data_IF_859236053340
#
_entry.id   IF_859236053340
#
_cell.length_a   1.000
_cell.length_b   1.000
_cell.length_c   1.000
_cell.angle_alpha   90.00
_cell.angle_beta   90.00
_cell.angle_gamma   90.00
#
_symmetry.space_group_name_H-M   'P 1'
#
loop_
_entity.id
_entity.type
_entity.pdbx_description
1 polymer ?
#
# COMPACT_ATOMS: atom_id res chain seq x y z
N UNK A 1 -10.47 5.36 3.49
CA UNK A 1 -11.43 4.00 4.16
C UNK A 1 -12.19 4.20 3.16
N UNK A 2 -11.67 3.28 1.71
CA UNK A 2 -12.70 3.68 0.65
C UNK A 2 -12.77 2.21 0.73
N UNK A 3 -12.49 0.91 1.01
CA UNK A 3 -13.04 -0.60 0.67
C UNK A 3 -13.87 -1.50 1.75
N UNK A 4 -14.24 -0.73 2.42
CA UNK A 4 -15.17 -1.54 3.17
C UNK A 4 -16.94 -1.56 2.19
N UNK A 5 -17.02 -1.11 1.03
CA UNK A 5 -18.35 -0.62 0.79
C UNK A 5 -19.26 -1.40 -0.65
N UNK A 6 -18.42 -2.86 -0.36
CA UNK A 6 -19.04 -4.06 -1.50
C UNK A 6 -18.87 -5.15 -0.74
N UNK A 7 -19.83 -5.59 -0.67
CA UNK A 7 -19.57 -7.61 -0.04
C UNK A 7 -19.21 -8.16 -0.86
N UNK A 8 -18.43 -8.72 -0.95
CA UNK A 8 -17.57 -9.78 -1.51
C UNK A 8 -18.75 -11.19 -1.97
N UNK A 9 -19.93 -11.62 -1.04
CA UNK A 9 -21.21 -11.71 -0.52
C UNK A 9 -21.37 -11.48 -1.79
N UNK A 10 -21.97 -10.70 -2.67
CA UNK A 10 -22.85 -10.05 -3.34
C UNK A 10 -22.02 -10.06 -5.56
N UNK A 11 -20.95 -10.79 -5.66
CA UNK A 11 -20.32 -11.57 -6.35
C UNK A 11 -20.81 -12.62 -6.99
N UNK A 12 -21.85 -13.09 -7.17
CA UNK A 12 -22.25 -14.50 -7.60
C UNK A 12 -21.25 -15.24 -8.46
N UNK A 13 -20.55 -14.33 -9.64
CA UNK A 13 -19.50 -14.84 -10.65
C UNK A 13 -18.54 -14.17 -10.07
N UNK A 14 -17.29 -14.92 -10.31
CA UNK A 14 -16.16 -14.33 -10.76
C UNK A 14 -15.80 -13.60 -11.59
N UNK A 15 -15.25 -12.27 -11.79
CA UNK A 15 -15.15 -11.75 -12.85
C UNK A 15 -13.83 -12.56 -14.17
N UNK A 16 -14.08 -12.51 -14.95
CA UNK A 16 -12.69 -13.35 -15.94
C UNK A 16 -12.17 -11.85 -16.76
N UNK A 17 -10.87 -11.91 -16.51
CA UNK A 17 -10.22 -10.72 -17.38
C UNK A 17 -9.46 -11.75 -18.28
N UNK A 18 -8.83 -10.72 -19.37
CA UNK A 18 -7.25 -10.81 -19.89
C UNK A 18 -6.18 -10.15 -20.36
N UNK A 19 -5.11 -10.79 -19.96
CA UNK A 19 -3.78 -9.92 -20.15
C UNK A 19 -3.54 -10.03 -21.48
N UNK A 20 -2.74 -9.02 -22.31
CA UNK A 20 -2.49 -9.47 -23.48
C UNK A 20 -1.08 -8.98 -23.51
N UNK A 21 0.34 -9.63 -23.18
CA UNK A 21 1.66 -9.21 -22.79
C UNK A 21 1.96 -9.65 -23.26
N UNK A 22 3.79 -9.66 -23.19
CA UNK A 22 5.15 -10.73 -23.00
C UNK A 22 4.87 -11.00 -21.93
N UNK A 23 6.13 -12.07 -21.70
CA UNK A 23 6.64 -12.98 -20.74
C UNK A 23 7.61 -12.49 -20.00
N UNK A 24 8.04 -12.09 -18.95
CA UNK A 24 8.67 -11.57 -18.23
C UNK A 24 9.42 -12.84 -17.39
N UNK A 25 10.69 -13.24 -17.34
CA UNK A 25 11.59 -14.60 -17.07
C UNK A 25 11.86 -14.14 -15.86
N UNK A 26 11.80 -13.12 -15.40
CA UNK A 26 12.31 -12.27 -13.69
C UNK A 26 10.72 -12.82 -13.34
N UNK A 27 9.90 -12.61 -13.87
CA UNK A 27 8.30 -12.54 -12.82
C UNK A 27 8.11 -11.30 -12.41
N UNK A 28 8.57 -10.60 -12.59
CA UNK A 28 8.17 -8.64 -11.66
C UNK A 28 7.35 -8.50 -12.62
N UNK A 29 7.33 -8.13 -13.54
CA UNK A 29 6.64 -7.62 -14.84
C UNK A 29 5.90 -8.56 -16.01
N UNK A 30 5.62 -7.79 -17.00
CA UNK A 30 4.35 -8.93 -18.02
C UNK A 30 3.36 -9.60 -17.14
N UNK A 31 2.87 -10.23 -18.51
CA UNK A 31 2.04 -11.67 -17.92
C UNK A 31 2.07 -11.92 -16.45
N UNK A 32 2.95 -12.26 -15.80
CA UNK A 32 3.34 -12.81 -14.71
C UNK A 32 3.07 -12.00 -13.59
N UNK A 33 3.14 -10.37 -13.51
CA UNK A 33 2.64 -9.39 -12.72
C UNK A 33 1.05 -9.52 -12.86
N UNK A 34 0.58 -9.27 -14.01
CA UNK A 34 -0.71 -9.75 -14.30
C UNK A 34 -1.70 -10.65 -13.47
N UNK A 35 -0.79 -11.94 -13.84
CA UNK A 35 -1.90 -13.14 -13.23
C UNK A 35 -1.48 -12.88 -12.18
N UNK A 36 -0.54 -12.79 -11.77
CA UNK A 36 -0.32 -12.38 -9.74
C UNK A 36 -1.33 -11.07 -8.96
N UNK A 37 -1.58 -10.06 -10.21
CA UNK A 37 -2.38 -9.12 -9.42
C UNK A 37 -3.65 -9.31 -9.58
N UNK A 38 -4.55 -10.10 -10.71
CA UNK A 38 -5.59 -10.59 -11.11
C UNK A 38 -6.07 -11.77 -10.01
N UNK A 39 -5.25 -12.69 -9.57
CA UNK A 39 -5.12 -13.11 -8.45
C UNK A 39 -5.40 -12.68 -7.28
N UNK A 40 -4.77 -11.66 -6.92
CA UNK A 40 -4.87 -10.93 -5.87
C UNK A 40 -5.81 -10.40 -5.49
N UNK A 41 -6.77 -9.71 -6.37
CA UNK A 41 -7.32 -8.86 -6.56
C UNK A 41 -9.15 -9.64 -6.40
N UNK A 42 -8.80 -11.24 -6.76
CA UNK A 42 -10.34 -11.80 -6.41
C UNK A 42 -11.03 -12.22 -7.93
N UNK A 43 -9.93 -11.97 -9.06
CA UNK A 43 -10.76 -12.01 -10.25
C UNK A 43 -9.71 -13.37 -11.10
N UNK A 44 -10.27 -13.73 -12.41
CA UNK A 44 -9.76 -14.71 -12.93
C UNK A 44 -8.75 -14.15 -13.79
N UNK A 45 -7.53 -14.45 -13.99
CA UNK A 45 -6.89 -14.03 -15.11
C UNK A 45 -6.62 -15.14 -16.16
N UNK A 46 -6.65 -14.38 -16.95
CA UNK A 46 -6.42 -15.50 -18.33
C UNK A 46 -5.74 -14.96 -19.00
N UNK A 47 -4.35 -15.43 -19.99
CA UNK A 47 -3.63 -14.62 -20.75
C UNK A 47 -3.71 -15.00 -22.19
N UNK A 48 -3.11 -14.11 -23.11
CA UNK A 48 -1.76 -14.39 -24.21
C UNK A 48 -0.80 -13.58 -24.54
N UNK A 49 0.21 -14.79 -24.88
CA UNK A 49 1.70 -14.14 -25.04
C UNK A 49 1.62 -13.49 -26.33
N UNK A 50 2.21 -12.33 -26.42
CA UNK A 50 2.89 -11.60 -27.36
C UNK A 50 4.48 -12.05 -27.66
N UNK A 51 5.27 -11.72 -26.39
CA UNK A 51 6.68 -12.04 -27.13
C UNK A 51 6.94 -12.55 -25.51
N UNK A 52 8.63 -13.97 -25.62
CA UNK A 52 8.43 -13.69 -24.23
C UNK A 52 10.01 -13.55 -24.21
N UNK A 53 10.37 -12.77 -23.18
CA UNK A 53 11.54 -12.24 -22.80
C UNK A 53 12.76 -13.29 -21.80
N UNK A 54 13.98 -13.36 -22.27
CA UNK A 54 15.10 -13.38 -21.15
C UNK A 54 15.62 -12.29 -20.61
N UNK A 55 14.37 -12.20 -19.77
CA UNK A 55 14.40 -11.18 -18.57
C UNK A 55 14.79 -11.21 -17.60
N UNK A 56 15.81 -10.31 -16.48
CA UNK A 56 15.93 -10.59 -15.25
C UNK A 56 15.66 -9.03 -14.22
N UNK A 57 16.06 -8.96 -12.99
CA UNK A 57 16.55 -8.10 -12.26
C UNK A 57 17.36 -6.94 -12.71
N UNK A 58 18.08 -7.42 -13.68
CA UNK A 58 18.95 -6.53 -13.92
C UNK A 58 18.93 -5.45 -15.37
N UNK A 59 17.86 -6.08 -16.16
CA UNK A 59 17.54 -6.02 -17.71
C UNK A 59 17.32 -6.86 -18.78
N UNK A 60 16.71 -6.68 -19.61
CA UNK A 60 16.46 -7.58 -20.89
C UNK A 60 17.83 -8.40 -21.95
N UNK A 61 17.53 -9.31 -21.98
CA UNK A 61 18.77 -9.87 -22.48
C UNK A 61 18.45 -10.50 -23.84
N UNK A 62 17.16 -10.59 -24.24
CA UNK A 62 16.64 -11.06 -25.52
C UNK A 62 15.35 -10.66 -25.48
N UNK A 63 14.55 -10.47 -26.61
CA UNK A 63 13.11 -11.33 -26.75
C UNK A 63 12.51 -12.09 -27.77
N UNK A 64 11.90 -12.61 -27.86
CA UNK A 64 11.00 -13.45 -28.99
C UNK A 64 9.60 -13.35 -29.22
N UNK A 65 9.45 -12.61 -30.33
CA UNK A 65 7.58 -12.45 -30.75
C UNK A 65 7.33 -13.77 -30.93
N UNK A 66 5.86 -14.03 -30.62
CA UNK A 66 5.27 -15.23 -31.22
C UNK A 66 4.48 -14.40 -32.17
N UNK A 67 4.36 -15.62 -33.32
CA UNK A 67 3.27 -15.13 -34.51
C UNK A 67 1.87 -14.60 -34.16
N UNK A 68 1.78 -13.04 -35.14
CA UNK A 68 0.36 -12.85 -35.18
C UNK A 68 -0.97 -13.40 -34.76
N UNK A 69 -1.04 -14.71 -35.44
CA UNK A 69 -1.63 -16.09 -36.07
C UNK A 69 -1.29 -16.64 -34.62
N UNK A 70 -0.60 -16.90 -34.04
CA UNK A 70 -0.87 -17.56 -32.58
C UNK A 70 -1.19 -16.78 -31.21
N UNK A 71 -1.05 -15.28 -31.05
CA UNK A 71 -1.45 -14.11 -30.47
C UNK A 71 -3.23 -14.15 -30.81
N UNK A 72 -3.52 -14.35 -31.54
CA UNK A 72 -5.27 -14.15 -31.99
C UNK A 72 -5.83 -15.53 -31.32
N UNK A 73 -5.02 -16.89 -32.27
CA UNK A 73 -5.85 -18.24 -31.43
C UNK A 73 -5.86 -18.36 -29.87
N UNK A 74 -4.57 -17.56 -29.25
CA UNK A 74 -5.18 -17.69 -27.83
C UNK A 74 -6.15 -16.68 -27.11
N UNK A 75 -6.28 -15.76 -27.56
CA UNK A 75 -7.39 -14.82 -27.61
C UNK A 75 -8.51 -15.35 -27.91
N UNK A 76 -8.79 -16.05 -29.02
CA UNK A 76 -9.92 -16.67 -29.52
C UNK A 76 -10.03 -18.28 -28.44
N UNK A 77 -9.04 -18.75 -28.03
CA UNK A 77 -9.92 -20.13 -27.29
C UNK A 77 -10.12 -19.39 -26.11
N UNK A 78 -9.41 -18.22 -25.40
CA UNK A 78 -10.16 -18.02 -24.12
C UNK A 78 -11.44 -17.22 -24.31
N UNK A 79 -11.92 -16.23 -25.27
CA UNK A 79 -12.48 -15.57 -25.07
C UNK A 79 -13.90 -16.53 -25.86
N UNK A 80 -13.81 -17.74 -26.57
CA UNK A 80 -14.67 -18.14 -27.02
C UNK A 80 -15.49 -19.86 -26.21
N UNK A 81 -14.46 -19.49 -24.57
CA UNK A 81 -15.28 -20.74 -24.02
C UNK A 81 -15.39 -19.67 -22.46
N UNK A 82 -14.72 -18.41 -22.25
CA UNK A 82 -15.08 -18.04 -20.75
C UNK A 82 -16.16 -16.50 -21.15
N UNK A 83 -16.56 -16.12 -20.55
CA UNK A 83 -17.07 -14.68 -20.33
C UNK A 83 -15.99 -13.58 -20.11
N UNK A 84 -14.86 -13.33 -20.65
CA UNK A 84 -14.03 -12.31 -21.03
C UNK A 84 -14.76 -11.10 -21.43
N UNK A 85 -15.04 -10.04 -20.60
CA UNK A 85 -15.47 -8.31 -20.99
C UNK A 85 -13.95 -7.88 -21.31
N UNK A 86 -13.13 -7.82 -20.40
CA UNK A 86 -12.13 -6.88 -19.86
C UNK A 86 -10.78 -7.61 -20.55
N UNK A 87 -9.96 -6.60 -20.79
CA UNK A 87 -8.64 -6.70 -21.26
C UNK A 87 -7.95 -5.93 -20.86
N UNK A 88 -6.66 -6.15 -20.72
CA UNK A 88 -5.68 -5.34 -20.31
C UNK A 88 -4.57 -6.07 -21.69
N UNK A 89 -3.63 -5.01 -22.52
CA UNK A 89 -2.46 -5.15 -22.96
C UNK A 89 -1.51 -4.57 -22.24
N UNK A 90 -0.36 -5.41 -22.35
CA UNK A 90 1.34 -4.96 -21.87
C UNK A 90 1.99 -4.01 -23.33
N UNK A 91 3.13 -4.99 -23.20
CA UNK A 91 3.98 -5.09 -24.11
C UNK A 91 3.39 -5.82 -25.19
N UNK A 92 3.28 -5.38 -26.34
CA UNK A 92 3.32 -5.76 -27.73
C UNK A 92 4.14 -6.30 -28.65
N UNK A 93 5.56 -5.47 -28.49
CA UNK A 93 6.67 -5.57 -29.01
C UNK A 93 6.31 -4.94 -30.99
N UNK A 94 5.20 -5.48 -31.60
CA UNK A 94 5.56 -4.79 -33.29
C UNK A 94 4.10 -4.91 -33.53
N UNK A 95 4.48 -4.11 -34.76
CA UNK A 95 2.96 -3.45 -35.39
C UNK A 95 2.39 -4.91 -35.60
N UNK A 96 2.54 -5.61 -36.34
CA UNK A 96 1.39 -6.93 -36.76
C UNK A 96 0.98 -7.28 -35.37
N UNK A 97 1.50 -7.35 -33.72
CA UNK A 97 0.62 -7.85 -33.04
C UNK A 97 -0.60 -7.04 -32.72
N UNK A 98 0.10 -5.57 -32.78
CA UNK A 98 -0.60 -4.86 -32.57
C UNK A 98 -1.89 -4.38 -33.16
N UNK A 99 -1.93 -5.01 -34.50
CA UNK A 99 -2.81 -4.73 -35.06
C UNK A 99 -3.64 -6.22 -35.25
N UNK A 100 -2.94 -7.51 -34.81
CA UNK A 100 -3.84 -9.10 -33.85
C UNK A 100 -4.44 -8.23 -33.49
N UNK A 101 -4.14 -7.80 -32.24
CA UNK A 101 -4.37 -7.72 -30.96
C UNK A 101 -5.97 -6.66 -31.13
N UNK A 102 -5.94 -5.47 -31.97
CA UNK A 102 -6.83 -4.77 -32.36
C UNK A 102 -8.08 -5.17 -32.87
N UNK A 103 -7.59 -6.40 -33.82
CA UNK A 103 -8.70 -6.86 -34.64
C UNK A 103 -9.50 -7.81 -33.46
N UNK A 104 -9.05 -8.67 -32.81
CA UNK A 104 -8.96 -9.39 -31.78
C UNK A 104 -10.01 -8.55 -30.77
N UNK A 105 -9.80 -7.80 -30.07
CA UNK A 105 -10.43 -6.44 -29.07
C UNK A 105 -12.09 -6.12 -30.03
N UNK A 106 -12.08 -5.82 -31.49
CA UNK A 106 -12.95 -5.72 -31.95
C UNK A 106 -13.85 -6.74 -32.09
N UNK A 107 -13.45 -7.54 -32.42
CA UNK A 107 -14.10 -9.35 -33.04
C UNK A 107 -14.98 -9.41 -31.72
N UNK A 108 -14.15 -9.81 -30.60
CA UNK A 108 -14.72 -9.70 -29.20
C UNK A 108 -15.40 -8.85 -28.18
N UNK A 109 -15.71 -7.72 -28.85
CA UNK A 109 -16.27 -6.34 -27.85
C UNK A 109 -15.28 -6.53 -26.79
N UNK A 110 -14.17 -6.70 -26.36
CA UNK A 110 -13.45 -6.32 -25.36
C UNK A 110 -13.43 -5.10 -24.94
N UNK A 111 -13.48 -4.60 -23.47
CA UNK A 111 -13.32 -3.52 -22.85
C UNK A 111 -11.93 -3.91 -22.75
N UNK A 112 -10.57 -2.72 -23.66
CA UNK A 112 -9.49 -2.71 -23.14
C UNK A 112 -8.65 -1.59 -22.78
N UNK A 113 -7.87 -2.20 -21.38
CA UNK A 113 -6.91 -0.72 -20.59
C UNK A 113 -5.82 -1.25 -21.64
N UNK A 114 -5.17 -0.39 -22.30
CA UNK A 114 -4.12 0.02 -22.71
C UNK A 114 -2.68 0.68 -21.92
N UNK A 115 -1.95 -0.01 -21.47
CA UNK A 115 -0.75 0.10 -20.89
C UNK A 115 0.40 -0.04 -22.39
N UNK A 116 0.78 1.56 -22.71
CA UNK A 116 1.53 2.08 -23.73
C UNK A 116 2.60 1.63 -23.44
N UNK A 117 3.42 0.86 -22.90
CA UNK A 117 4.91 -0.05 -22.64
C UNK A 117 5.74 0.85 -24.04
N UNK A 118 6.52 1.32 -23.67
CA UNK A 118 7.38 2.04 -24.93
C UNK A 118 8.69 0.95 -24.80
N UNK A 119 9.12 1.44 -23.16
CA UNK A 119 10.40 1.42 -22.69
C UNK A 119 10.91 0.33 -21.93
N UNK A 120 11.57 -0.53 -21.31
CA UNK A 120 11.31 -1.22 -20.50
C UNK A 120 12.46 -0.37 -18.93
N UNK A 121 11.80 -0.66 -17.65
CA UNK A 121 12.14 -0.14 -16.83
C UNK A 121 13.66 -0.25 -15.90
N UNK A 122 14.22 -1.53 -16.15
CA UNK A 122 15.22 -2.46 -16.28
C UNK A 122 16.25 -1.96 -17.24
N UNK A 123 15.61 -0.71 -18.43
CA UNK A 123 16.15 -0.59 -19.64
C UNK A 123 15.99 -1.69 -20.89
N UNK A 124 16.17 -0.96 -21.79
CA UNK A 124 15.73 -1.34 -23.28
C UNK A 124 14.53 -0.85 -23.99
N UNK A 125 14.29 -0.49 -25.30
CA UNK A 125 13.45 -0.43 -26.17
C UNK A 125 12.71 -1.75 -26.25
N UNK A 126 11.48 -1.51 -25.84
CA UNK A 126 10.34 -2.33 -26.00
C UNK A 126 9.41 -2.54 -26.91
N UNK A 127 9.17 -1.25 -27.70
CA UNK A 127 8.43 -0.91 -28.84
C UNK A 127 8.91 -0.10 -30.03
N UNK A 128 8.93 -0.76 -31.19
CA UNK A 128 9.11 -0.28 -32.44
C UNK A 128 8.64 0.78 -32.80
N UNK A 129 9.17 2.14 -33.15
CA UNK A 129 8.80 3.43 -33.75
C UNK A 129 7.95 3.33 -34.44
N UNK A 130 7.85 2.49 -35.24
CA UNK A 130 6.20 1.59 -36.18
C UNK A 130 5.31 1.22 -36.23
N UNK A 131 5.71 1.09 -34.48
CA UNK A 131 4.42 0.05 -33.84
C UNK A 131 3.95 1.30 -32.61
N UNK A 132 4.32 2.38 -32.61
CA UNK A 132 3.84 3.40 -31.68
C UNK A 132 2.67 4.40 -32.84
N UNK A 133 2.81 4.59 -33.88
CA UNK A 133 1.96 5.03 -34.90
C UNK A 133 0.53 3.94 -35.16
N UNK A 134 0.93 2.46 -35.09
CA UNK A 134 -0.04 1.46 -35.32
C UNK A 134 -1.15 1.21 -34.39
N UNK A 135 -0.37 1.58 -32.94
CA UNK A 135 -0.95 1.61 -31.81
C UNK A 135 -2.05 2.36 -31.27
N UNK A 136 -1.47 3.89 -32.35
CA UNK A 136 -2.27 5.17 -32.24
C UNK A 136 -3.35 5.32 -32.95
N UNK A 137 -3.33 4.51 -34.24
CA UNK A 137 -4.28 4.49 -35.32
C UNK A 137 -5.37 3.44 -35.24
N UNK A 138 -4.65 2.45 -34.68
CA UNK A 138 -6.00 1.28 -34.94
C UNK A 138 -6.14 0.85 -33.28
N UNK A 139 -5.42 0.70 -32.24
CA UNK A 139 -5.31 0.39 -30.75
C UNK A 139 -6.29 1.25 -30.07
N UNK A 140 -5.78 1.98 -29.56
CA UNK A 140 -6.08 3.41 -28.79
C UNK A 140 -7.43 3.62 -29.11
N UNK A 141 -7.71 3.64 -30.39
CA UNK A 141 -9.61 3.98 -30.67
C UNK A 141 -10.09 2.86 -30.20
N UNK A 142 -10.36 2.19 -29.66
CA UNK A 142 -10.80 0.88 -29.39
C UNK A 142 -10.85 1.08 -28.19
N UNK A 143 -9.71 1.31 -27.19
CA UNK A 143 -9.74 1.53 -26.01
C UNK A 143 -10.46 2.14 -24.90
N UNK A 144 -10.84 1.61 -23.96
CA UNK A 144 -11.93 1.97 -22.58
C UNK A 144 -11.20 2.53 -21.82
N UNK A 145 -9.88 2.52 -21.37
CA UNK A 145 -8.77 3.26 -21.15
C UNK A 145 -7.46 3.19 -21.54
N UNK A 146 -6.44 4.55 -21.04
CA UNK A 146 -4.89 4.07 -21.71
C UNK A 146 -4.07 4.42 -20.10
N UNK A 147 -3.39 4.03 -19.96
CA UNK A 147 -2.50 4.26 -18.67
C UNK A 147 -0.77 4.35 -18.98
N UNK A 148 -0.67 5.67 -19.46
CA UNK A 148 0.55 6.14 -19.94
C UNK A 148 1.47 6.96 -18.60
N UNK A 149 2.72 6.21 -18.51
CA UNK A 149 3.38 7.22 -17.56
C UNK A 149 3.77 8.79 -18.27
N UNK A 150 4.14 9.40 -17.24
CA UNK A 150 4.36 11.29 -18.25
C UNK A 150 5.44 10.77 -19.36
N UNK A 151 6.38 10.00 -19.20
CA UNK A 151 7.30 9.81 -21.17
C UNK A 151 6.37 9.56 -21.95
N UNK A 152 5.35 8.63 -21.77
CA UNK A 152 4.84 7.72 -22.73
C UNK A 152 3.03 9.00 -23.01
N UNK A 153 2.64 9.70 -22.30
CA UNK A 153 2.13 10.50 -22.46
C UNK A 153 2.35 11.89 -22.90
N UNK A 154 3.93 11.78 -23.01
CA UNK A 154 4.21 13.19 -24.38
C UNK A 154 4.61 12.57 -25.42
N UNK A 155 5.05 11.46 -25.98
CA UNK A 155 5.37 10.36 -26.64
C UNK A 155 3.89 10.37 -27.65
N UNK A 156 2.63 10.13 -27.12
CA UNK A 156 1.41 9.46 -27.61
C UNK A 156 0.64 10.91 -27.68
N UNK A 157 0.59 11.96 -27.29
CA UNK A 157 0.21 13.69 -27.26
C UNK A 157 0.93 14.33 -28.05
N UNK A 158 2.28 14.22 -28.06
CA UNK A 158 3.13 14.75 -29.28
C UNK A 158 3.37 16.83 -28.21
N UNK A 159 3.03 16.50 -26.97
CA UNK A 159 3.04 17.92 -25.96
C UNK A 159 4.04 17.41 -24.71
N UNK A 160 4.89 18.45 -24.87
CA UNK A 160 5.88 18.63 -23.74
C UNK A 160 5.17 18.60 -22.34
N UNK A 161 5.12 17.57 -21.04
CA UNK A 161 4.70 18.01 -19.77
C UNK A 161 5.21 18.36 -18.59
N UNK A 162 5.49 19.76 -18.44
CA UNK A 162 6.09 20.67 -17.44
C UNK A 162 5.44 21.22 -16.45
N UNK A 163 4.01 20.96 -16.13
CA UNK A 163 3.22 20.89 -15.45
C UNK A 163 1.54 20.47 -15.25
N UNK A 164 1.03 20.80 -14.64
CA UNK A 164 -0.30 20.28 -14.39
C UNK A 164 -1.07 20.94 -15.72
N UNK A 165 -1.02 21.52 -16.44
CA UNK A 165 -1.93 21.97 -17.15
C UNK A 165 -1.74 21.46 -18.40
N UNK A 166 0.08 21.38 -18.53
CA UNK A 166 0.60 20.40 -19.57
C UNK A 166 -0.25 18.92 -19.90
N UNK A 167 -0.12 18.45 -18.65
CA UNK A 167 -0.54 17.03 -18.05
C UNK A 167 -2.24 16.78 -18.93
N UNK A 168 -2.47 18.02 -18.45
CA UNK A 168 -4.32 18.33 -19.02
C UNK A 168 -5.02 18.16 -20.41
N UNK A 169 -3.65 19.26 -21.04
CA UNK A 169 -3.70 19.23 -22.32
C UNK A 169 -3.27 18.09 -23.46
N UNK A 170 -2.44 17.54 -22.66
CA UNK A 170 -1.73 16.01 -23.05
C UNK A 170 -2.99 14.91 -22.85
N UNK A 171 -3.50 14.69 -22.04
CA UNK A 171 -4.55 13.91 -21.69
C UNK A 171 -5.92 14.03 -22.79
N UNK A 172 -6.39 15.92 -23.26
CA UNK A 172 -7.25 15.57 -24.20
C UNK A 172 -6.55 15.44 -25.79
N UNK A 173 -5.37 14.89 -26.03
CA UNK A 173 -4.73 15.04 -26.78
C UNK A 173 -4.84 13.75 -27.32
N UNK A 174 -4.29 12.94 -26.06
CA UNK A 174 -4.49 11.42 -26.13
C UNK A 174 -5.96 10.93 -26.36
N UNK A 175 -6.80 11.64 -25.53
CA UNK A 175 -8.32 11.24 -25.69
C UNK A 175 -8.89 11.39 -27.33
N UNK A 176 -8.24 12.25 -28.17
CA UNK A 176 -8.95 12.49 -29.32
C UNK A 176 -8.21 11.54 -30.24
N UNK A 177 -7.49 10.98 -29.94
CA UNK A 177 -6.91 9.28 -30.80
C UNK A 177 -8.55 8.37 -30.42
N UNK A 178 -9.13 8.60 -29.82
CA UNK A 178 -10.44 8.18 -29.93
C UNK A 178 -10.48 7.02 -28.29
N UNK A 179 -9.54 7.24 -26.98
CA UNK A 179 -9.76 7.10 -26.04
C UNK A 179 -11.23 7.44 -25.06
N UNK A 180 -11.95 6.91 -24.44
CA UNK A 180 -12.53 7.53 -23.38
C UNK A 180 -11.83 7.76 -22.05
N UNK A 181 -11.15 6.84 -21.40
CA UNK A 181 -10.66 7.52 -20.54
C UNK A 181 -8.90 7.86 -20.39
N UNK A 182 -8.16 8.51 -20.08
CA UNK A 182 -6.78 8.84 -19.98
C UNK A 182 -6.38 8.90 -18.69
N UNK A 183 -5.32 7.71 -18.03
CA UNK A 183 -5.18 7.83 -16.73
C UNK A 183 -3.34 7.90 -16.89
N UNK A 184 -3.06 9.40 -16.66
CA UNK A 184 -1.84 9.64 -17.07
C UNK A 184 -1.06 9.31 -15.27
N UNK A 185 -0.31 8.39 -15.32
CA UNK A 185 0.80 7.86 -13.94
C UNK A 185 1.93 8.72 -13.55
N UNK A 186 2.30 8.62 -12.89
CA UNK A 186 3.71 8.84 -12.07
C UNK A 186 3.83 10.65 -12.29
N UNK A 187 3.22 11.13 -11.85
CA UNK A 187 2.42 12.50 -11.09
C UNK A 187 3.51 13.35 -11.17
N UNK A 188 3.28 14.49 -11.43
CA UNK A 188 4.57 15.98 -11.03
C UNK A 188 5.07 15.91 -9.53
N UNK A 189 5.81 16.01 -8.98
CA UNK A 189 6.87 16.30 -7.54
C UNK A 189 6.02 16.02 -6.78
N UNK A 190 4.87 15.12 -6.59
CA UNK A 190 3.77 14.92 -5.24
C UNK A 190 3.10 13.98 -5.52
N UNK A 191 3.70 13.01 -6.50
CA UNK A 191 3.05 11.75 -7.35
C UNK A 191 1.46 11.58 -7.19
N UNK A 192 0.84 12.50 -7.78
CA UNK A 192 -0.55 12.75 -7.99
C UNK A 192 -0.61 12.50 -9.77
N UNK A 193 -1.61 11.44 -9.30
CA UNK A 193 -1.80 10.68 -11.14
C UNK A 193 -3.01 11.56 -11.44
N UNK A 194 -3.25 11.77 -12.79
CA UNK A 194 -4.57 12.54 -13.66
C UNK A 194 -5.41 11.28 -14.10
N UNK A 195 -6.82 11.55 -14.19
CA UNK A 195 -7.66 10.71 -14.80
C UNK A 195 -8.48 11.65 -15.32
N UNK A 196 -8.66 11.44 -16.95
CA UNK A 196 -9.36 12.62 -17.79
C UNK A 196 -10.54 11.55 -18.72
N UNK A 197 -11.41 11.95 -18.05
CA UNK A 197 -13.18 11.30 -18.67
C UNK A 197 -13.24 12.16 -20.11
N UNK A 198 -13.48 11.45 -21.44
CA UNK A 198 -13.38 11.89 -22.72
C UNK A 198 -15.23 12.45 -22.56
N UNK A 199 -15.58 11.52 -22.56
CA UNK A 199 -17.03 11.67 -22.87
C UNK A 199 -18.05 12.73 -22.19
N UNK A 200 -17.40 13.30 -20.35
CA UNK A 200 -17.91 13.91 -19.95
C UNK A 200 -16.87 15.15 -19.64
N UNK A 201 -16.18 15.38 -20.44
CA UNK A 201 -15.01 16.20 -20.34
C UNK A 201 -14.52 16.47 -19.01
N UNK A 202 -14.17 15.48 -17.76
CA UNK A 202 -14.34 15.81 -16.68
C UNK A 202 -12.81 15.08 -16.13
N UNK A 203 -12.33 16.48 -15.19
CA UNK A 203 -10.57 15.36 -15.01
C UNK A 203 -10.77 15.23 -13.24
N UNK A 204 -10.34 14.26 -12.62
CA UNK A 204 -9.71 14.05 -10.91
C UNK A 204 -8.45 13.91 -10.93
N UNK A 205 -8.38 14.32 -10.03
CA UNK A 205 -7.03 14.06 -9.49
C UNK A 205 -6.81 12.49 -8.32
N UNK A 206 -5.62 11.40 -8.63
CA UNK A 206 -5.85 10.50 -7.82
C UNK A 206 -4.54 11.08 -6.81
N UNK A 207 -4.45 10.73 -5.34
CA UNK A 207 -3.76 10.99 -4.62
C UNK A 207 -2.87 10.26 -4.53
N UNK A 208 -1.30 9.95 -4.21
CA UNK A 208 -0.62 9.14 -4.08
C UNK A 208 0.84 9.91 -2.96
N UNK A 209 1.55 9.05 -2.94
CA UNK A 209 2.72 9.60 -2.00
C UNK A 209 4.19 8.71 -2.45
N UNK A 210 5.43 9.55 -2.78
CA UNK A 210 6.63 8.48 -2.88
C UNK A 210 6.72 7.64 -1.96
N UNK A 211 6.43 6.38 -2.22
CA UNK A 211 7.09 5.22 -1.74
C UNK A 211 8.31 4.28 -2.09
N UNK A 212 8.94 4.44 -1.15
CA UNK A 212 10.84 3.76 -1.14
C UNK A 212 10.42 2.30 -1.45
N UNK A 213 10.88 2.06 -2.00
CA UNK A 213 10.90 0.34 -2.79
C UNK A 213 11.86 0.16 -4.16
N UNK A 214 11.41 -1.20 -4.53
CA UNK A 214 11.42 -2.00 -6.20
C UNK A 214 10.47 -1.51 -6.80
N UNK A 215 10.71 -0.97 -7.83
CA UNK A 215 9.37 -0.23 -8.52
C UNK A 215 9.12 -1.46 -9.94
N UNK A 216 10.36 -2.20 -10.08
CA UNK A 216 9.86 -2.95 -11.40
C UNK A 216 8.55 -3.71 -11.39
N UNK A 217 8.28 -3.58 -12.40
CA UNK A 217 6.30 -3.69 -12.78
C UNK A 217 5.14 -3.36 -12.53
N UNK A 218 5.43 -2.15 -11.88
CA UNK A 218 4.81 -1.28 -11.18
C UNK A 218 3.86 -0.17 -12.28
N UNK A 219 4.25 -0.22 -13.44
CA UNK A 219 3.06 0.01 -14.12
C UNK A 219 1.94 -1.16 -14.71
N UNK A 220 2.83 -2.63 -15.27
CA UNK A 220 1.72 -3.77 -15.34
C UNK A 220 0.99 -3.80 -14.36
N UNK A 221 1.31 -3.89 -12.84
CA UNK A 221 0.74 -4.07 -11.92
C UNK A 221 0.01 -2.93 -11.91
N UNK A 222 -0.18 -1.84 -12.03
CA UNK A 222 -1.11 -0.34 -11.79
C UNK A 222 -2.17 -0.81 -12.79
N UNK A 223 -1.46 -1.16 -13.98
CA UNK A 223 -2.99 -0.96 -15.07
C UNK A 223 -3.73 -2.56 -14.97
N UNK A 224 -3.20 -3.32 -14.54
CA UNK A 224 -3.92 -5.28 -14.29
C UNK A 224 -4.91 -4.85 -13.04
N UNK A 225 -4.43 -3.89 -11.75
CA UNK A 225 -5.68 -3.70 -10.65
C UNK A 225 -6.31 -2.45 -11.28
N UNK A 226 -6.05 -1.77 -12.07
CA UNK A 226 -7.20 -0.28 -12.99
C UNK A 226 -8.04 -2.05 -13.66
N UNK A 227 -7.99 -2.95 -14.11
CA UNK A 227 -8.29 -3.55 -15.15
C UNK A 227 -9.47 -4.52 -14.11
N UNK A 228 -8.89 -5.11 -12.61
CA UNK A 228 -9.37 -5.68 -12.29
C UNK A 228 -10.34 -5.15 -11.84
N UNK A 229 -10.25 -3.91 -10.82
CA UNK A 229 -11.48 -2.82 -10.23
C UNK A 229 -12.23 -2.30 -11.38
N UNK A 230 -12.23 -2.21 -12.30
CA UNK A 230 -13.32 -1.95 -13.62
C UNK A 230 -14.11 -3.44 -13.32
N UNK A 231 -13.43 -4.75 -13.90
CA UNK A 231 -14.24 -5.86 -14.07
C UNK A 231 -15.18 -6.35 -12.91
N UNK A 232 -15.34 -5.35 -11.76
CA UNK A 232 -15.75 -5.61 -10.33
C UNK A 232 -16.84 -4.44 -10.16
N UNK A 233 -17.26 -3.38 -11.55
CA UNK A 233 -17.50 -2.45 -11.79
C UNK A 233 -17.67 -1.27 -10.94
N UNK A 234 -16.07 -1.13 -10.95
CA UNK A 234 -15.71 0.05 -10.07
C UNK A 234 -16.11 1.76 -11.09
N UNK A 235 -16.27 2.84 -10.62
CA UNK A 235 -15.93 3.60 -11.61
C UNK A 235 -14.61 4.03 -12.14
N UNK A 236 -14.18 4.60 -13.26
CA UNK A 236 -12.62 4.81 -13.61
C UNK A 236 -12.07 5.25 -12.44
N UNK A 237 -12.62 6.69 -11.72
CA UNK A 237 -11.75 6.80 -11.14
C UNK A 237 -11.83 6.56 -9.33
N UNK A 238 -12.61 5.99 -9.34
CA UNK A 238 -12.45 5.01 -7.91
C UNK A 238 -11.45 3.83 -8.32
N UNK A 239 -11.24 3.11 -9.35
CA UNK A 239 -10.76 1.72 -9.56
C UNK A 239 -9.15 2.41 -10.63
N UNK A 240 -8.86 3.61 -10.64
CA UNK A 240 -7.52 4.44 -10.25
C UNK A 240 -7.03 4.54 -9.04
N UNK A 241 -7.93 5.06 -8.02
CA UNK A 241 -7.74 4.84 -6.90
C UNK A 241 -7.18 3.97 -5.94
N UNK A 242 -8.44 3.04 -5.84
CA UNK A 242 -8.08 1.42 -6.01
C UNK A 242 -6.56 0.52 -6.37
N UNK A 243 -6.78 1.08 -7.70
CA UNK A 243 -5.12 0.53 -8.58
C UNK A 243 -3.80 1.39 -7.92
N UNK A 244 -4.13 2.59 -7.42
CA UNK A 244 -2.61 3.24 -6.71
C UNK A 244 -2.29 2.73 -5.73
N UNK A 245 -3.64 2.70 -4.75
CA UNK A 245 -3.33 2.13 -3.25
C UNK A 245 -2.90 1.12 -3.26
N UNK A 246 -2.96 0.09 -4.06
CA UNK A 246 -2.79 -1.30 -4.57
C UNK A 246 -1.36 -1.62 -4.97
N UNK A 247 -0.92 -0.68 -6.04
CA UNK A 247 0.53 -0.82 -5.98
C UNK A 247 1.53 0.15 -5.28
N UNK A 248 1.06 1.15 -4.84
CA UNK A 248 2.22 1.50 -3.22
C UNK A 248 2.59 0.56 -2.44
N UNK A 249 0.90 -0.60 -1.81
CA UNK A 249 1.52 -1.47 -1.25
C UNK A 249 2.94 -2.22 -1.95
N UNK A 250 2.40 -2.74 -3.10
CA UNK A 250 3.58 -3.73 -3.92
C UNK A 250 5.15 -3.36 -3.68
N UNK A 251 4.92 -1.75 -3.45
CA UNK A 251 6.10 -1.24 -4.09
C UNK A 251 6.41 -1.27 -2.31
N UNK A 252 6.11 -0.95 -1.41
CA UNK A 252 6.32 -0.71 0.31
C UNK A 252 7.18 -2.35 0.45
N UNK A 253 6.24 -3.49 0.05
CA UNK A 253 6.30 -5.01 0.23
C UNK A 253 7.46 -5.35 -0.68
N UNK A 254 7.85 -4.45 -1.47
CA UNK A 254 8.58 -4.79 -3.02
C UNK A 254 9.74 -5.87 -2.06
N UNK A 255 10.60 -6.69 -3.45
CA UNK A 255 11.32 -8.13 -2.85
C UNK A 255 12.23 -8.31 -3.24
N UNK A 256 13.89 -7.99 -2.70
CA UNK A 256 15.56 -7.96 -2.97
C UNK A 256 15.45 -9.25 -3.25
N UNK A 257 15.00 -10.01 -4.27
CA UNK A 257 15.00 -11.03 -5.11
C UNK A 257 16.22 -11.09 -5.99
N UNK A 258 17.16 -10.09 -6.51
CA UNK A 258 17.73 -10.49 -7.62
C UNK A 258 19.51 -9.33 -7.33
N UNK A 259 19.72 -8.72 -8.04
CA UNK A 259 20.99 -7.75 -8.55
C UNK A 259 20.77 -6.75 -8.85
N UNK A 260 19.72 -6.39 -9.50
CA UNK A 260 19.06 -4.79 -10.15
C UNK A 260 17.79 -4.24 -9.01
N UNK A 261 17.08 -3.74 -10.15
CA UNK A 261 15.51 -3.44 -9.70
C UNK A 261 15.01 -4.66 -8.92
N UNK A 262 14.33 -4.16 -7.55
CA UNK A 262 13.46 -5.00 -7.20
C UNK A 262 12.40 -5.05 -7.47
N UNK A 263 11.51 -6.09 -7.83
CA UNK A 263 10.36 -6.07 -8.56
C UNK A 263 9.37 -5.97 -7.07
N UNK A 264 8.09 -5.22 -7.91
CA UNK A 264 6.89 -5.06 -6.62
C UNK A 264 6.23 -6.52 -6.55
N UNK A 265 5.37 -6.23 -5.10
CA UNK A 265 5.32 -7.71 -4.76
C UNK A 265 3.76 -7.30 -4.92
N UNK A 266 3.20 -8.14 -5.88
CA UNK A 266 1.83 -8.36 -6.22
C UNK A 266 0.76 -8.60 -5.06
N UNK A 267 1.63 -9.59 -3.95
CA UNK A 267 0.78 -9.84 -2.94
C UNK A 267 0.74 -8.79 -1.82
N UNK A 268 1.30 -7.61 -2.09
CA UNK A 268 1.69 -6.73 -1.07
C UNK A 268 0.56 -6.20 -0.23
N UNK A 269 -0.97 -5.87 -1.14
CA UNK A 269 -1.94 -5.99 -0.45
C UNK A 269 -2.81 -6.93 0.25
N UNK A 270 -2.64 -8.02 -0.20
CA UNK A 270 -3.12 -9.31 0.72
C UNK A 270 -2.46 -9.72 1.83
N UNK A 271 -0.91 -9.33 2.05
CA UNK A 271 0.09 -9.66 3.20
C UNK A 271 -0.43 -8.09 3.58
N UNK A 272 -0.42 -7.32 3.88
CA UNK A 272 -0.77 -5.76 4.55
C UNK A 272 -2.54 -6.02 5.00
N UNK A 273 -3.65 -6.70 4.49
CA UNK A 273 -5.01 -7.07 4.67
C UNK A 273 -4.86 -7.76 5.75
N UNK A 274 -4.20 -9.29 5.61
CA UNK A 274 -3.90 -10.96 6.35
C UNK A 274 -3.05 -9.85 8.29
N UNK A 275 -2.02 -8.64 7.63
CA UNK A 275 -1.21 -8.30 8.64
C UNK A 275 -2.33 -7.33 9.33
N UNK A 276 -3.23 -6.43 9.29
CA UNK A 276 -4.75 -6.10 9.57
C UNK A 276 -4.98 -6.79 10.67
N UNK A 277 -5.55 -7.88 10.06
CA UNK A 277 -6.59 -8.94 11.03
C UNK A 277 -5.29 -9.22 12.26
N UNK A 278 -4.54 -9.21 11.84
CA UNK A 278 -3.26 -10.45 12.93
C UNK A 278 -3.02 -8.69 14.24
N UNK A 279 -3.02 -7.53 13.86
CA UNK A 279 -2.56 -6.77 14.35
C UNK A 279 -4.00 -6.28 15.34
N UNK A 280 -5.26 -6.33 15.17
CA UNK A 280 -6.48 -6.40 15.39
C UNK A 280 -6.68 -7.52 16.68
N UNK A 281 -6.28 -8.70 16.10
CA UNK A 281 -6.34 -10.07 17.02
C UNK A 281 -5.17 -9.98 18.23
N UNK A 282 -4.03 -9.76 18.36
CA UNK A 282 -3.12 -9.39 19.05
C UNK A 282 -3.88 -8.31 20.25
N UNK A 283 -4.03 -7.01 19.51
CA UNK A 283 -4.52 -5.48 20.31
C UNK A 283 -5.56 -6.34 21.54
N UNK A 284 -6.63 -6.84 20.80
CA UNK A 284 -7.58 -7.13 21.26
C UNK A 284 -7.39 -8.20 22.18
N UNK A 285 -6.28 -8.88 22.09
CA UNK A 285 -5.58 -10.05 23.34
C UNK A 285 -5.06 -9.37 24.57
N UNK A 286 -4.86 -8.21 23.90
CA UNK A 286 -3.79 -7.59 25.21
C UNK A 286 -4.34 -6.61 26.03
N UNK A 287 -5.78 -6.35 25.43
CA UNK A 287 -6.06 -5.45 26.39
C UNK A 287 -7.32 -6.72 27.13
N UNK A 288 -8.08 -7.78 26.83
CA UNK A 288 -8.05 -8.53 27.49
C UNK A 288 -7.36 -8.71 28.84
N UNK A 289 -5.77 -9.41 28.37
CA UNK A 289 -5.27 -9.62 29.50
C UNK A 289 -4.82 -8.02 30.17
N UNK A 290 -4.99 -7.71 29.94
CA UNK A 290 -5.15 -5.99 30.93
C UNK A 290 -6.33 -5.75 31.78
N UNK A 291 -7.36 -6.12 31.17
CA UNK A 291 -8.65 -6.05 32.02
C UNK A 291 -8.99 -7.00 32.85
N UNK A 292 -8.50 -8.30 32.60
CA UNK A 292 -8.69 -9.68 33.66
C UNK A 292 -7.67 -9.31 34.33
N UNK A 293 -6.58 -8.46 34.46
CA UNK A 293 -5.38 -8.32 35.61
C UNK A 293 -6.27 -7.09 36.89
N UNK A 294 -6.32 -7.56 37.90
CA UNK A 294 -6.87 -6.73 38.93
C UNK A 294 -5.90 -6.03 39.50
N UNK A 295 -4.59 -6.43 39.38
CA UNK A 295 -3.31 -4.96 39.79
C UNK A 295 -3.25 -4.50 38.86
N UNK A 296 -3.07 -4.61 37.41
CA UNK A 296 -3.26 -3.98 36.01
C UNK A 296 -3.91 -2.49 36.95
N UNK A 297 -4.70 -2.28 37.70
CA UNK A 297 -5.85 -1.33 38.08
C UNK A 297 -4.81 0.19 38.89
N UNK A 298 -3.81 -0.20 39.40
CA UNK A 298 -2.38 0.07 40.11
C UNK A 298 -1.57 0.90 39.05
N UNK A 299 -1.85 0.54 37.93
CA UNK A 299 -0.99 1.21 37.32
C UNK A 299 -1.63 2.00 35.97
N UNK A 300 -3.29 1.91 36.07
CA UNK A 300 -4.03 3.20 35.82
C UNK A 300 -4.10 4.25 36.06
N UNK A 301 -3.11 5.45 34.95
CA UNK A 301 -3.04 6.58 35.40
C UNK A 301 -4.50 7.69 35.49
N UNK A 302 -4.82 8.54 35.79
CA UNK A 302 -5.86 9.41 35.77
C UNK A 302 -6.89 9.31 34.90
N UNK A 303 -5.95 10.11 33.99
CA UNK A 303 -6.24 10.25 32.54
C UNK A 303 -6.72 9.07 31.79
N UNK A 304 -6.48 7.96 32.23
CA UNK A 304 -6.64 6.37 31.84
C UNK A 304 -5.08 5.68 30.98
N UNK A 305 -5.47 4.60 31.01
CA UNK A 305 -4.18 3.84 30.10
C UNK A 305 -4.75 3.49 28.33
N UNK A 306 -4.00 3.61 27.61
CA UNK A 306 -4.12 3.08 26.51
C UNK A 306 -3.00 2.25 25.53
N UNK A 307 -3.50 1.09 25.08
CA UNK A 307 -2.01 0.40 24.28
C UNK A 307 -2.89 0.33 22.84
N UNK A 308 -1.38 0.29 21.97
CA UNK A 308 -1.72 0.25 20.51
C UNK A 308 -0.54 -0.85 20.01
N UNK A 309 -0.82 -1.27 18.70
CA UNK A 309 -0.03 -1.77 17.89
C UNK A 309 -0.05 -1.53 16.45
N UNK A 310 0.73 -1.32 15.73
CA UNK A 310 1.06 -1.01 14.18
C UNK A 310 1.21 -1.85 13.50
N UNK A 311 0.79 -1.64 12.16
CA UNK A 311 1.36 -2.81 11.33
C UNK A 311 2.44 -2.67 10.68
N UNK A 312 3.14 -3.39 10.08
CA UNK A 312 4.67 -3.16 9.64
C UNK A 312 4.10 -2.09 8.52
N UNK A 313 5.82 -1.57 8.85
CA UNK A 313 6.17 0.10 8.15
C UNK A 313 4.81 0.85 8.00
N UNK A 314 3.91 0.86 9.08
CA UNK A 314 3.06 2.06 9.21
C UNK A 314 3.76 3.09 9.45
N UNK A 315 2.78 4.12 8.37
CA UNK A 315 3.60 5.69 8.62
C UNK A 315 2.30 6.68 9.24
N UNK A 316 1.42 6.80 8.93
CA UNK A 316 0.44 6.76 9.66
C UNK A 316 -0.59 6.47 11.11
N UNK A 317 -1.57 7.40 11.14
CA UNK A 317 -1.73 6.99 12.82
C UNK A 317 -2.97 6.18 12.34
N UNK A 318 -3.45 6.17 11.30
CA UNK A 318 -4.48 5.33 10.90
C UNK A 318 -4.17 3.38 10.54
N UNK A 319 -2.79 3.43 10.46
CA UNK A 319 -2.41 2.54 10.53
C UNK A 319 -1.62 1.63 11.84
N UNK A 320 -2.26 2.36 12.76
CA UNK A 320 -2.08 1.68 14.13
C UNK A 320 -3.58 1.50 15.02
N UNK A 321 -3.63 0.26 15.41
CA UNK A 321 -4.74 -0.24 16.24
C UNK A 321 -4.20 0.12 17.60
N UNK A 322 -5.84 0.68 17.97
CA UNK A 322 -5.78 0.97 19.58
C UNK A 322 -7.34 1.27 20.16
N UNK A 323 -7.05 0.67 21.49
CA UNK A 323 -8.45 0.59 22.13
C UNK A 323 -8.87 2.40 21.91
N UNK A 324 -10.31 2.42 21.19
CA UNK A 324 -11.13 3.26 21.15
C UNK A 324 -11.66 3.86 22.75
N UNK A 325 -11.47 5.08 23.14
CA UNK A 325 -11.63 5.68 24.23
C UNK A 325 -10.03 4.95 25.05
N UNK A 326 -10.38 4.56 26.64
CA UNK A 326 -9.09 4.50 26.98
C UNK A 326 -9.31 2.96 28.24
N UNK A 327 -8.71 2.36 28.71
CA UNK A 327 -8.68 1.81 29.75
C UNK A 327 -8.44 2.40 31.18
N UNK A 328 -9.36 2.31 32.15
CA UNK A 328 -10.02 3.61 32.59
C UNK A 328 -9.91 2.10 34.46
N UNK A 329 -9.82 3.24 35.22
CA UNK A 329 -10.25 2.52 36.66
C UNK A 329 -11.61 2.95 37.07
N UNK A 330 -12.28 1.57 37.69
CA UNK A 330 -13.60 1.60 37.37
C UNK A 330 -13.73 0.75 38.57
N UNK A 331 -14.21 1.10 39.85
CA UNK A 331 -14.45 0.32 41.10
C UNK A 331 -12.92 -0.43 41.21
N UNK A 332 -12.17 0.09 41.79
CA UNK A 332 -10.48 -0.59 41.41
C UNK A 332 -10.35 -1.89 40.88
N UNK A 333 -10.99 -1.93 39.42
CA UNK A 333 -10.57 -2.77 38.36
C UNK A 333 -10.30 -2.03 36.95
N UNK A 334 -8.78 -2.34 36.18
CA UNK A 334 -9.63 -2.46 35.15
C UNK A 334 -10.46 -2.38 34.06
N UNK A 335 -10.93 -1.72 33.06
CA UNK A 335 -12.04 -1.24 32.48
C UNK A 335 -11.84 -0.88 31.24
N UNK A 336 -11.80 -1.80 30.15
CA UNK A 336 -12.04 -0.80 28.75
C UNK A 336 -13.11 -0.22 28.15
N UNK A 337 -12.96 0.97 27.74
CA UNK A 337 -14.21 1.91 27.68
C UNK A 337 -15.07 1.46 25.75
N UNK A 338 -13.90 1.15 25.13
CA UNK A 338 -14.38 1.29 23.56
C UNK A 338 -13.59 0.10 22.48
N UNK A 339 -13.89 -0.27 21.94
CA UNK A 339 -13.51 -1.55 20.75
C UNK A 339 -11.97 -1.22 20.30
N UNK A 340 -11.41 -2.26 19.91
CA UNK A 340 -10.17 -1.78 19.46
C UNK A 340 -10.04 -1.39 18.08
N UNK A 341 -9.75 -0.73 17.48
CA UNK A 341 -9.68 0.01 15.87
C UNK A 341 -8.70 0.67 15.50
N UNK A 342 -8.52 0.33 14.38
CA UNK A 342 -7.12 1.36 13.57
C UNK A 342 -7.43 2.53 13.50
N UNK A 343 -6.46 3.62 13.53
CA UNK A 343 -6.57 4.97 14.35
C UNK A 343 -7.24 5.43 15.30
N UNK A 344 -7.94 4.70 16.49
CA UNK A 344 -8.06 4.75 17.70
C UNK A 344 -7.67 6.39 18.70
N UNK A 345 -5.89 6.30 18.35
CA UNK A 345 -5.35 6.70 19.13
C UNK A 345 -4.40 7.37 19.15
N UNK A 346 -4.71 8.53 18.73
CA UNK A 346 -3.64 9.45 17.96
C UNK A 346 -2.05 9.82 18.75
N UNK A 347 -2.70 9.68 20.26
CA UNK A 347 -1.34 9.76 21.49
C UNK A 347 -0.32 8.77 21.06
N UNK A 348 -1.31 7.31 21.28
CA UNK A 348 0.45 6.29 21.73
C UNK A 348 0.26 5.83 19.70
N UNK A 349 -0.27 6.01 19.27
CA UNK A 349 0.09 6.08 17.32
C UNK A 349 1.19 6.94 17.46
N UNK A 350 1.65 8.00 17.80
CA UNK A 350 2.58 8.77 18.01
C UNK A 350 3.46 8.30 18.39
N UNK A 351 3.99 7.45 19.31
CA UNK A 351 4.65 7.01 20.16
C UNK A 351 4.74 6.13 19.26
N UNK A 352 4.41 4.94 19.07
CA UNK A 352 4.78 3.92 18.56
C UNK A 352 5.45 3.92 16.86
N UNK A 353 5.02 5.13 16.21
CA UNK A 353 4.93 5.30 15.27
C UNK A 353 6.82 5.96 15.19
N UNK A 354 7.24 6.68 16.04
CA UNK A 354 8.44 7.48 16.67
C UNK A 354 9.26 6.21 16.70
N UNK A 355 9.23 5.31 17.77
CA UNK A 355 9.63 4.13 18.00
C UNK A 355 10.14 3.33 16.58
N UNK A 356 8.70 3.23 15.71
CA UNK A 356 9.28 2.58 14.58
C UNK A 356 10.14 3.29 13.42
N UNK A 357 10.26 4.39 13.34
CA UNK A 357 11.96 5.54 12.49
C UNK A 357 13.14 4.85 12.96
N UNK A 358 13.16 4.50 14.27
CA UNK A 358 14.62 4.31 15.02
C UNK A 358 14.61 2.66 14.63
N UNK A 359 13.63 1.80 14.99
CA UNK A 359 13.45 0.39 14.98
C UNK A 359 12.10 -0.09 14.74
N UNK A 360 12.13 -0.92 13.12
CA UNK A 360 10.93 -0.68 12.69
C UNK A 360 10.08 -2.32 13.09
N UNK A 361 10.82 -3.01 13.99
CA UNK A 361 10.28 -3.69 14.82
C UNK A 361 9.88 -3.91 15.97
N UNK A 362 10.23 -2.63 16.62
CA UNK A 362 9.02 -2.05 17.93
C UNK A 362 7.65 -1.12 17.70
N UNK A 363 6.89 -2.22 17.54
CA UNK A 363 5.54 -1.64 16.64
C UNK A 363 4.36 -1.69 17.82
N UNK A 364 4.82 -1.59 19.09
CA UNK A 364 3.57 -2.10 20.12
C UNK A 364 4.38 -0.54 21.58
N UNK A 365 2.72 -0.20 21.84
CA UNK A 365 2.98 0.45 23.37
C UNK A 365 2.45 0.62 23.77
N UNK A 366 2.20 0.72 25.66
CA UNK A 366 1.21 1.07 26.45
C UNK A 366 1.95 1.85 27.22
N UNK A 367 0.82 3.01 27.51
CA UNK A 367 0.91 3.72 28.82
C UNK A 367 0.62 3.53 29.67
N UNK A 368 1.50 3.96 31.24
CA UNK A 368 0.90 3.53 32.05
C UNK A 368 1.03 4.87 32.89
N UNK A 369 0.90 4.68 34.32
CA UNK A 369 0.80 5.69 35.68
C UNK A 369 2.52 5.87 35.95
N UNK A 370 2.48 6.84 36.08
CA UNK A 370 4.57 6.85 36.43
C UNK A 370 4.23 7.14 37.64
N UNK A 371 5.56 6.47 38.61
CA UNK A 371 5.65 6.93 39.92
C UNK A 371 6.76 6.19 40.42
N UNK A 372 8.06 6.70 41.08
CA UNK A 372 9.39 6.62 41.55
C UNK A 372 9.38 4.50 42.04
N UNK A 373 8.05 4.18 42.31
CA UNK A 373 7.85 2.66 42.78
C UNK A 373 7.88 1.92 41.53
N UNK A 374 7.31 2.13 40.23
CA UNK A 374 6.97 1.83 39.01
C UNK A 374 8.50 1.88 38.33
N UNK A 375 9.53 3.00 38.36
CA UNK A 375 10.61 3.30 37.66
C UNK A 375 11.24 2.10 38.57
N UNK A 376 11.37 2.56 39.81
CA UNK A 376 12.23 1.17 40.72
C UNK A 376 12.20 -0.26 40.09
N UNK A 377 10.35 -0.52 40.54
CA UNK A 377 10.40 -2.15 39.90
C UNK A 377 11.03 -2.49 38.17
N UNK A 378 11.02 -1.24 37.64
CA UNK A 378 11.29 -1.37 35.70
C UNK A 378 12.69 -1.61 35.57
N UNK A 379 13.67 -1.30 36.80
CA UNK A 379 15.09 -1.51 37.18
C UNK A 379 15.35 -2.32 37.31
N UNK A 380 14.78 -2.51 38.57
CA UNK A 380 14.77 -4.26 38.94
C UNK A 380 14.40 -5.51 38.30
N UNK A 381 13.67 -5.25 37.47
CA UNK A 381 13.64 -5.90 36.21
C UNK A 381 14.59 -6.24 35.46
N UNK A 382 15.15 -5.05 35.28
CA UNK A 382 16.42 -4.59 34.15
C UNK A 382 15.67 -4.60 33.02
N UNK A 383 14.82 -3.49 32.82
CA UNK A 383 14.23 -2.96 31.27
C UNK A 383 15.56 -2.03 31.20
N UNK A 384 15.58 -1.85 29.89
CA UNK A 384 16.07 -0.53 29.42
C UNK A 384 15.48 0.92 29.19
N UNK A 385 15.88 1.86 29.75
CA UNK A 385 14.71 3.50 30.27
C UNK A 385 15.67 4.02 30.17
N UNK A 386 14.90 5.48 29.34
CA UNK A 386 15.10 6.57 28.89
C UNK A 386 14.22 7.63 29.90
N UNK A 387 14.15 9.20 29.44
CA UNK A 387 13.73 9.80 30.07
C UNK A 387 13.67 11.07 29.13
N UNK A 388 12.52 11.90 29.00
CA UNK A 388 12.66 13.26 28.57
C UNK A 388 11.68 14.49 29.46
N UNK A 389 11.94 15.62 29.61
CA UNK A 389 11.97 16.20 30.59
C UNK A 389 10.86 17.29 29.19
N UNK A 390 9.75 17.77 29.52
CA UNK A 390 8.84 18.62 28.63
C UNK A 390 9.06 20.06 28.97
N UNK A 391 10.50 20.85 29.77
CA UNK A 391 10.40 21.88 29.99
C UNK A 391 11.63 22.16 28.96
N UNK A 392 12.02 21.31 28.24
CA UNK A 392 12.79 21.12 27.33
C UNK A 392 12.11 20.70 25.71
N UNK A 393 11.06 20.62 25.84
CA UNK A 393 10.47 20.94 24.17
C UNK A 393 10.35 22.27 23.71
N UNK A 394 10.66 21.98 22.86
CA UNK A 394 11.59 23.13 21.43
C UNK A 394 9.70 23.86 21.54
N UNK A 395 9.87 25.33 21.17
CA UNK A 395 8.32 26.13 21.09
C UNK A 395 8.04 26.07 19.54
N UNK A 396 8.47 25.24 18.70
CA UNK A 396 7.88 25.16 17.02
C UNK A 396 8.25 23.43 16.85
N UNK A 397 7.76 22.38 17.86
CA UNK A 397 8.00 20.82 17.19
C UNK A 397 7.06 20.62 16.59
N UNK A 398 6.67 20.29 15.26
CA UNK A 398 5.79 19.87 14.83
C UNK A 398 5.22 18.05 14.69
N UNK A 399 6.69 17.77 15.01
CA UNK A 399 7.25 16.07 15.20
C UNK A 399 5.99 15.41 15.75
N UNK A 400 6.26 14.06 15.10
CA UNK A 400 5.99 12.89 15.84
C UNK A 400 6.85 12.84 17.05
N UNK A 401 6.03 12.14 18.17
CA UNK A 401 6.44 12.77 19.65
C UNK A 401 7.59 12.97 19.98
N UNK A 402 7.97 14.57 20.04
CA UNK A 402 9.07 14.93 20.36
C UNK A 402 9.99 14.26 21.04
N UNK A 403 9.36 14.00 22.51
CA UNK A 403 10.10 13.58 23.56
C UNK A 403 10.35 12.06 23.56
N UNK A 404 9.48 10.94 22.94
CA UNK A 404 10.16 9.85 22.59
C UNK A 404 11.51 9.88 21.37
N UNK A 405 11.38 10.58 20.50
CA UNK A 405 12.09 11.01 19.79
C UNK A 405 13.39 11.24 20.55
N UNK A 406 13.53 12.42 21.36
CA UNK A 406 14.29 12.55 22.39
C UNK A 406 15.09 11.59 22.87
N UNK A 407 14.34 10.95 23.71
CA UNK A 407 14.47 9.40 24.57
C UNK A 407 15.04 8.61 23.75
N UNK A 408 14.93 8.16 22.89
CA UNK A 408 15.26 7.29 21.99
C UNK A 408 17.33 7.23 21.37
N UNK A 409 16.90 9.09 21.44
CA UNK A 409 18.37 9.60 20.51
C UNK A 409 19.23 9.94 21.47
N UNK A 410 18.85 10.24 22.59
CA UNK A 410 19.86 10.35 23.72
C UNK A 410 20.08 8.39 24.24
N UNK A 411 19.26 7.93 24.43
CA UNK A 411 20.21 6.41 24.46
C UNK A 411 20.64 5.32 23.18
N UNK A 412 20.18 6.02 22.70
CA UNK A 412 21.08 5.34 20.86
C UNK A 412 20.57 4.08 20.63
N UNK A 413 19.22 3.67 21.40
CA UNK A 413 18.33 2.89 20.47
C UNK A 413 17.22 2.87 21.11
N UNK A 414 15.78 1.89 20.69
CA UNK A 414 14.90 2.10 21.25
C UNK A 414 14.71 0.73 22.83
N UNK A 415 14.57 1.55 23.71
CA UNK A 415 14.78 1.47 25.07
C UNK A 415 13.16 0.75 25.66
N UNK A 416 13.38 0.02 25.85
CA UNK A 416 12.06 -1.00 26.69
C UNK A 416 10.49 0.12 27.33
N UNK A 417 11.10 1.14 28.25
CA UNK A 417 10.93 2.05 28.99
C UNK A 417 10.98 3.34 28.51
N UNK A 418 10.09 4.21 28.41
CA UNK A 418 10.40 5.67 27.94
C UNK A 418 9.22 6.78 29.36
N UNK A 419 9.41 7.28 30.66
CA UNK A 419 9.77 7.88 30.95
C UNK A 419 9.13 9.43 30.90
N UNK A 420 8.48 10.12 31.24
CA UNK A 420 8.30 11.73 31.14
C UNK A 420 7.75 12.18 33.21
N UNK A 421 8.25 12.70 33.32
CA UNK A 421 7.55 13.24 34.85
C UNK A 421 6.28 14.70 34.81
N UNK A 422 5.96 14.70 33.78
CA UNK A 422 4.90 15.46 33.41
C UNK A 422 5.25 16.78 32.90
N UNK A 423 4.60 17.73 33.13
CA UNK A 423 4.59 19.46 32.90
C UNK A 423 3.55 20.12 32.97
N UNK A 424 3.01 21.47 32.89
CA UNK A 424 2.13 22.47 33.26
C UNK A 424 1.08 21.63 32.37
N UNK A 425 -0.18 21.00 32.74
CA UNK A 425 -1.33 20.49 31.98
C UNK A 425 -0.46 19.26 31.41
N UNK A 426 0.01 18.56 32.00
CA UNK A 426 0.01 17.03 31.19
C UNK A 426 0.95 16.38 32.44
N UNK A 427 -0.17 15.08 32.08
CA UNK A 427 0.01 14.25 33.57
C UNK A 427 1.74 13.39 33.24
N UNK A 428 2.70 13.31 34.63
CA UNK A 428 3.51 12.10 34.21
C UNK A 428 3.16 10.81 33.16
N UNK A 429 4.19 10.44 32.77
CA UNK A 429 3.27 9.00 32.42
C UNK A 429 4.67 8.17 31.84
N UNK A 430 4.83 6.47 32.00
CA UNK A 430 5.82 5.74 31.73
C UNK A 430 4.92 5.17 30.26
N UNK A 431 5.93 4.65 29.78
CA UNK A 431 5.73 4.41 28.12
C UNK A 431 6.40 3.18 27.92
N UNK A 432 5.69 1.48 27.98
CA UNK A 432 6.37 0.47 27.20
C UNK A 432 6.34 0.21 25.93
N UNK A 433 7.24 -0.38 25.81
CA UNK A 433 7.92 -0.25 23.99
C UNK A 433 8.24 -1.82 23.70
N UNK A 434 7.37 -1.85 22.99
CA UNK A 434 8.13 -3.78 22.98
C UNK A 434 7.16 -3.85 21.28
N UNK A 435 7.61 -5.28 20.70
CA UNK A 435 7.36 -5.59 19.25
C UNK A 435 5.80 -6.00 18.98
N UNK A 436 4.93 -6.24 19.71
CA UNK A 436 3.28 -7.08 19.31
C UNK A 436 2.83 -5.90 20.86
N UNK A 437 1.62 -6.15 21.21
CA UNK A 437 0.78 -5.44 21.93
C UNK A 437 0.63 -6.38 23.72
N UNK A 438 0.62 -7.50 22.48
CA UNK A 438 0.57 -8.55 23.98
C UNK A 438 2.51 -8.32 24.73
N UNK A 439 3.13 -8.13 24.23
CA UNK A 439 4.47 -8.27 24.92
C UNK A 439 4.55 -7.29 25.87
N UNK A 440 3.77 -5.91 24.88
CA UNK A 440 4.27 -4.74 26.22
C UNK A 440 3.14 -5.13 27.26
N UNK A 441 1.83 -6.00 27.04
CA UNK A 441 0.72 -5.81 27.65
C UNK A 441 1.65 -7.06 29.30
N UNK A 442 2.21 -7.50 28.57
CA UNK A 442 2.71 -8.40 29.71
C UNK A 442 3.59 -8.54 30.88
N UNK A 443 4.82 -7.27 30.21
CA UNK A 443 5.63 -6.44 30.95
C UNK A 443 4.63 -5.59 31.65
N UNK A 444 4.06 -4.89 31.61
CA UNK A 444 3.29 -4.10 32.04
C UNK A 444 2.66 -4.87 33.39
N UNK A 445 1.62 -6.24 32.94
CA UNK A 445 1.05 -6.95 33.88
C UNK A 445 2.42 -7.60 34.86
N UNK A 446 3.61 -7.61 34.81
CA UNK A 446 4.71 -7.82 35.48
C UNK A 446 5.05 -7.11 36.51
N UNK A 447 5.23 -6.04 35.69
CA UNK A 447 5.07 -4.42 36.99
C UNK A 447 4.21 -4.13 37.82
N UNK A 448 2.84 -4.37 37.37
CA UNK A 448 1.93 -4.06 38.41
C UNK A 448 1.83 -5.19 39.32
N UNK A 449 2.46 -6.46 39.35
CA UNK A 449 2.28 -7.45 39.63
C UNK A 449 3.61 -7.57 40.87
N UNK A 450 4.84 -6.94 40.90
CA UNK A 450 5.98 -6.58 41.19
C UNK A 450 5.65 -5.11 42.27
N UNK A 451 5.10 -4.56 41.98
CA UNK A 451 4.60 -3.25 42.53
C UNK A 451 3.32 -3.39 43.66
N UNK A 452 2.69 -4.68 43.48
CA UNK A 452 1.79 -5.23 44.83
C UNK A 452 2.20 -6.10 45.60
N UNK A 453 3.16 -6.61 45.07
CA UNK A 453 4.15 -7.49 46.19
C UNK A 453 5.16 -6.40 46.96
N UNK A 454 5.15 -4.73 46.50
CA UNK A 454 5.76 -3.89 47.44
C UNK A 454 5.24 -3.15 47.88
N UNK A 455 3.78 -3.38 48.02
CA UNK A 455 2.96 -2.62 48.45
C UNK A 455 2.09 -3.62 49.70
N UNK A 456 1.89 -4.38 49.51
CA UNK A 456 1.82 -5.33 50.32
C UNK A 456 2.57 -6.08 51.66
#
# INVERSE_FOLDING_TARGET
>A
MIMEGRNMDEMDVTPVVLTIAGSDSGGGAGIEADIKTFGSLYVHGTCAITSVTSQNTTGVKSAYDLPPSVVSDQIEAVCTDMDVRWAKSGMLSSADIVRAVAKSVKEYGLHIIVDPVMAAEAGGELLNEDAVSVLKDELLPLSYATTPNMDEAQVLSGITINSRDDAREAAKAIAALGVKNVVITGGHSDAVDLVYESESDLFAEVPGSFIEGGTHGSGCTYSSALTSYLARGYSIVDAAIAAKEFVEYGILLSRNVGKGVSPVNQMGYLQMMASKDEVLANTEQAVRMLEDSPNFSRLVAEVGCNIAMALPHARKVSDVAAVNGRIVRLQGRPKVVGCVSFGASSHVARIVLAAMEFEPEIRASVNIKYSQNVLAVCEDMGLTMSSFSRAEEPEHTHTMDWGVTYAIDSYGRVPAIISDAGGMGKEPMVRVLGRDAIEVASIALEIADRLAALEA
#
